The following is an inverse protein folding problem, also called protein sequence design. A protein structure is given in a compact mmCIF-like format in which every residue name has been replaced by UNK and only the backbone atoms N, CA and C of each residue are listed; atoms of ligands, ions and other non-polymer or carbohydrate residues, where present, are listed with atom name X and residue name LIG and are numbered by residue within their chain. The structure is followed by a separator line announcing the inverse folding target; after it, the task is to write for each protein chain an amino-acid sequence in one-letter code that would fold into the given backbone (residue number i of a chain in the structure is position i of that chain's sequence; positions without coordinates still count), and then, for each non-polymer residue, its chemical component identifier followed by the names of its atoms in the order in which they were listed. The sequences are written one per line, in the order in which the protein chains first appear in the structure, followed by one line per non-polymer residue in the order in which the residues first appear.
data_IF_123742555504
#
_entry.id   IF_123742555504
#
_cell.length_a   1.000
_cell.length_b   1.000
_cell.length_c   1.000
_cell.angle_alpha   90.00
_cell.angle_beta   90.00
_cell.angle_gamma   90.00
#
_symmetry.space_group_name_H-M   'P 1'
#
loop_
_entity.id
_entity.type
_entity.pdbx_description
1 polymer ?
#
# COMPACT_ATOMS: atom_id res chain seq x y z
N UNK A 1 28.92 30.01 -31.07
CA UNK A 1 28.56 29.74 -30.31
C UNK A 1 27.75 28.11 -30.06
N UNK A 2 28.30 27.02 -29.44
CA UNK A 2 27.81 26.01 -29.44
C UNK A 2 28.03 25.65 -27.69
N UNK A 3 26.97 24.77 -27.06
CA UNK A 3 27.02 23.99 -25.95
C UNK A 3 25.50 24.89 -25.21
N UNK A 4 24.93 24.49 -24.83
CA UNK A 4 24.34 23.28 -24.10
C UNK A 4 22.91 22.84 -24.70
N UNK A 5 22.99 21.99 -25.19
CA UNK A 5 22.03 20.46 -25.23
C UNK A 5 21.69 20.05 -23.28
N UNK A 6 21.57 20.86 -22.11
CA UNK A 6 21.01 19.56 -20.87
C UNK A 6 19.76 19.94 -20.98
N UNK A 7 18.55 18.87 -21.43
CA UNK A 7 17.49 18.65 -21.10
C UNK A 7 17.79 17.67 -20.13
N UNK A 8 17.75 18.30 -18.58
CA UNK A 8 17.41 17.60 -17.01
C UNK A 8 17.02 18.63 -16.22
N UNK A 9 16.40 17.94 -15.75
CA UNK A 9 15.93 19.16 -14.17
C UNK A 9 14.71 20.17 -14.67
N UNK A 10 13.98 19.28 -15.52
CA UNK A 10 12.17 19.60 -14.52
C UNK A 10 11.82 19.03 -13.19
N UNK A 11 12.97 18.73 -12.63
CA UNK A 11 12.48 18.27 -11.39
C UNK A 11 11.41 19.19 -10.59
N UNK A 12 10.49 17.86 -10.11
CA UNK A 12 9.45 18.09 -8.83
C UNK A 12 9.01 18.92 -8.72
N UNK A 13 7.68 18.92 -9.67
CA UNK A 13 6.55 19.94 -8.95
C UNK A 13 5.06 18.96 -8.90
N UNK A 14 5.34 17.69 -8.67
CA UNK A 14 4.17 17.17 -7.57
C UNK A 14 4.19 17.22 -6.85
N UNK A 15 3.27 18.55 -6.76
CA UNK A 15 2.94 19.06 -5.57
C UNK A 15 2.86 17.62 -4.28
N UNK A 16 3.42 17.90 -3.33
CA UNK A 16 3.39 16.90 -2.39
C UNK A 16 2.13 17.20 -1.70
N UNK A 17 0.92 16.46 -1.94
CA UNK A 17 0.02 16.84 -1.13
C UNK A 17 0.37 15.60 -0.30
N UNK A 18 1.03 16.27 1.21
CA UNK A 18 1.06 15.81 2.30
C UNK A 18 -0.34 15.36 2.73
N UNK A 19 -0.54 14.39 2.54
CA UNK A 19 -1.51 13.21 3.19
C UNK A 19 -1.37 13.60 4.69
N UNK A 20 -1.91 14.56 5.37
CA UNK A 20 -1.42 15.02 7.05
C UNK A 20 -2.32 13.67 7.58
N UNK A 21 -1.36 12.83 8.81
CA UNK A 21 -1.65 11.49 9.42
C UNK A 21 -3.23 12.27 10.06
N UNK A 22 -4.13 12.31 9.49
CA UNK A 22 -5.36 12.34 10.16
C UNK A 22 -6.20 11.06 10.59
N UNK A 23 -6.73 11.28 11.99
CA UNK A 23 -8.05 10.29 12.10
C UNK A 23 -9.44 10.75 11.54
N UNK A 24 -9.93 9.20 11.22
CA UNK A 24 -11.05 10.05 10.17
C UNK A 24 -11.35 9.14 8.75
N UNK A 25 -12.25 9.24 8.30
CA UNK A 25 -12.78 9.31 6.55
C UNK A 25 -11.85 9.95 5.77
N UNK A 26 -10.20 9.80 5.34
CA UNK A 26 -9.78 10.73 4.89
C UNK A 26 -8.90 9.64 4.05
N UNK A 27 -8.12 9.90 2.79
CA UNK A 27 -7.28 9.39 1.97
C UNK A 27 -6.29 9.10 2.27
N UNK A 28 -5.52 9.30 3.51
CA UNK A 28 -4.30 8.82 4.19
C UNK A 28 -4.39 6.90 4.68
N UNK A 29 -5.41 7.46 5.47
CA UNK A 29 -6.14 6.35 6.26
C UNK A 29 -6.48 4.86 4.89
N UNK A 30 -7.52 5.37 3.88
CA UNK A 30 -7.86 4.59 3.24
C UNK A 30 -6.27 3.82 2.03
N UNK A 31 -5.57 4.49 2.23
CA UNK A 31 -3.98 4.11 1.60
C UNK A 31 -3.61 2.98 3.27
N UNK A 32 -3.37 3.35 3.76
CA UNK A 32 -2.96 2.72 5.34
C UNK A 32 -3.70 1.36 5.53
N UNK A 33 -4.76 1.69 5.62
CA UNK A 33 -5.84 0.29 5.78
C UNK A 33 -5.95 -0.71 4.34
N UNK A 34 -5.45 -0.23 3.12
CA UNK A 34 -5.11 -0.85 1.72
C UNK A 34 -4.02 -1.76 2.16
N UNK A 35 -2.88 -1.28 2.67
CA UNK A 35 -1.79 -1.56 2.96
C UNK A 35 -1.92 -2.87 4.24
N UNK A 36 -2.47 -2.97 4.78
CA UNK A 36 -2.50 -3.50 6.25
C UNK A 36 -3.17 -5.23 5.56
N UNK A 37 -4.80 -4.88 4.87
CA UNK A 37 -5.14 -5.63 3.88
C UNK A 37 -4.27 -6.38 3.38
N UNK A 38 -3.46 -5.60 2.05
CA UNK A 38 -2.32 -6.34 1.65
C UNK A 38 -1.38 -7.59 2.44
N UNK A 39 -0.72 -6.49 3.55
CA UNK A 39 -0.24 -7.99 4.02
C UNK A 39 -1.24 -8.87 5.13
N UNK A 40 -2.54 -8.59 5.77
CA UNK A 40 -3.07 -9.27 5.93
C UNK A 40 -3.40 -10.70 5.49
N UNK A 41 -4.03 -10.20 3.92
CA UNK A 41 -4.01 -11.15 2.77
C UNK A 41 -3.07 -12.24 2.78
N UNK A 42 -1.64 -11.64 2.39
CA UNK A 42 -0.35 -12.44 2.48
C UNK A 42 0.22 -13.01 3.94
N UNK A 43 -0.37 -12.78 4.63
CA UNK A 43 -0.05 -13.41 5.84
C UNK A 43 -1.13 -14.63 5.87
N UNK A 44 -2.14 -14.42 5.64
CA UNK A 44 -3.44 -15.56 5.78
C UNK A 44 -2.97 -16.45 4.39
N UNK A 45 -2.77 -16.33 3.66
CA UNK A 45 -2.08 -17.24 2.38
C UNK A 45 -0.50 -18.36 3.48
N UNK A 46 0.15 -17.68 3.59
CA UNK A 46 1.50 -18.06 4.33
C UNK A 46 0.82 -19.22 5.32
N UNK A 47 -0.18 -18.51 6.11
CA UNK A 47 -0.76 -19.47 7.53
C UNK A 47 -1.51 -20.74 6.91
N UNK A 48 -2.26 -20.48 5.57
CA UNK A 48 -3.15 -22.20 5.16
C UNK A 48 -2.32 -22.43 4.74
N UNK A 49 -0.90 -22.01 3.86
CA UNK A 49 0.19 -23.01 3.37
C UNK A 49 0.83 -23.51 4.39
N UNK A 50 1.61 -23.10 5.78
CA UNK A 50 1.65 -24.50 6.63
C UNK A 50 0.92 -24.62 7.55
N UNK A 51 -0.26 -24.38 8.25
CA UNK A 51 -1.07 -25.19 8.65
C UNK A 51 -1.97 -25.85 7.98
N UNK A 52 -2.32 -25.75 6.57
CA UNK A 52 -3.06 -26.77 5.66
C UNK A 52 -4.72 -26.98 6.31
N UNK A 53 -4.63 -25.77 6.89
CA UNK A 53 -5.91 -25.07 7.71
C UNK A 53 -6.78 -24.00 6.63
N UNK A 54 -8.19 -24.17 5.93
CA UNK A 54 -8.33 -22.83 5.52
C UNK A 54 -8.97 -21.90 6.83
N UNK A 55 -8.80 -20.72 6.21
CA UNK A 55 -9.19 -19.88 7.25
C UNK A 55 -11.01 -19.79 7.71
N UNK A 56 -11.68 -20.43 6.26
CA UNK A 56 -13.31 -20.47 6.75
C UNK A 56 -13.41 -21.55 7.92
N UNK A 57 -12.38 -22.88 7.74
CA UNK A 57 -12.46 -23.71 9.03
C UNK A 57 -12.20 -23.19 10.61
N UNK A 58 -11.89 -21.94 10.54
CA UNK A 58 -11.38 -21.51 12.07
C UNK A 58 -12.28 -19.87 11.82
N UNK A 59 -13.28 -19.14 10.89
CA UNK A 59 -14.54 -19.16 11.20
C UNK A 59 -15.90 -19.88 11.55
N UNK A 60 -15.63 -20.94 12.08
CA UNK A 60 -16.43 -22.50 11.90
C UNK A 60 -17.40 -22.61 11.13
N UNK A 61 -16.97 -22.10 9.59
CA UNK A 61 -17.66 -22.42 8.02
C UNK A 61 -16.77 -23.63 7.39
N UNK A 62 -17.72 -24.98 7.65
CA UNK A 62 -17.24 -26.04 7.09
C UNK A 62 -18.40 -26.44 6.07
#
# INVERSE_FOLDING_TARGET
MTSQSTSESAKKVETTKFNEPAFGWNTYAEIINGRFAMLGFFILLLLELFTHQDFFSWLGLR
#
